data_IF_503164122061
#
_entry.id   IF_503164122061
#
_cell.length_a   1.000
_cell.length_b   1.000
_cell.length_c   1.000
_cell.angle_alpha   90.00
_cell.angle_beta   90.00
_cell.angle_gamma   90.00
#
_symmetry.space_group_name_H-M   'P 1'
#
loop_
_entity.id
_entity.type
_entity.pdbx_description
1 polymer ?
#
# COMPACT_ATOMS: atom_id res chain seq x y z
N UNK A 1 -12.00 -4.10 -12.36
CA UNK A 1 -11.59 -5.00 -10.97
C UNK A 1 -10.08 -4.90 -11.07
N UNK A 2 -9.34 -5.76 -11.36
CA UNK A 2 -8.08 -5.95 -11.30
C UNK A 2 -7.04 -5.37 -11.57
N UNK A 3 -7.27 -3.89 -12.52
CA UNK A 3 -6.78 -3.08 -12.54
C UNK A 3 -6.66 -1.19 -11.71
N UNK A 4 -7.65 -1.96 -10.63
CA UNK A 4 -7.94 -1.09 -9.21
C UNK A 4 -7.61 -1.79 -8.28
N UNK A 5 -7.43 -2.87 -8.51
CA UNK A 5 -6.13 -3.52 -7.54
C UNK A 5 -5.19 -3.66 -7.43
N UNK A 6 -4.11 -3.57 -8.48
CA UNK A 6 -2.79 -2.50 -9.18
C UNK A 6 -2.84 -1.78 -8.87
N UNK A 7 -3.86 -0.20 -9.07
CA UNK A 7 -3.48 0.66 -8.28
C UNK A 7 -3.26 0.92 -7.14
N UNK A 8 -4.01 0.74 -6.41
CA UNK A 8 -4.29 0.25 -4.65
C UNK A 8 -3.56 -0.11 -4.30
N UNK A 9 -2.65 -1.22 -5.08
CA UNK A 9 -0.77 -2.05 -4.26
C UNK A 9 0.39 -1.01 -5.04
N UNK A 10 -0.33 -0.01 -5.88
CA UNK A 10 1.05 0.80 -6.40
C UNK A 10 0.94 2.16 -5.03
N UNK A 11 0.32 2.77 -4.76
CA UNK A 11 -0.62 3.75 -3.77
C UNK A 11 0.36 3.51 -2.58
N UNK A 12 -0.01 1.81 -1.90
CA UNK A 12 0.63 1.78 -0.91
C UNK A 12 1.92 1.77 -0.71
N UNK A 13 2.69 0.79 -1.60
CA UNK A 13 3.94 0.84 -2.55
C UNK A 13 4.83 2.06 -2.27
N UNK A 14 4.16 2.84 -2.77
CA UNK A 14 4.66 4.67 -2.62
C UNK A 14 4.84 4.85 -1.35
N UNK A 15 3.48 4.76 -0.85
CA UNK A 15 3.66 5.38 0.82
C UNK A 15 4.84 4.59 1.76
N UNK A 16 5.23 3.44 1.66
CA UNK A 16 5.84 2.62 2.17
C UNK A 16 7.65 3.13 1.47
N UNK A 17 7.45 3.26 0.66
CA UNK A 17 8.97 3.83 0.05
C UNK A 17 9.12 5.09 0.68
N UNK A 18 8.26 6.22 0.14
CA UNK A 18 8.07 7.74 0.89
C UNK A 18 8.43 7.65 2.37
N UNK A 19 7.77 6.48 2.99
CA UNK A 19 8.54 6.41 4.71
C UNK A 19 10.06 6.24 4.80
N UNK A 20 10.55 5.22 3.85
CA UNK A 20 11.57 3.83 3.92
C UNK A 20 12.71 5.45 3.58
N UNK A 21 12.33 6.20 2.41
CA UNK A 21 12.93 7.00 2.02
C UNK A 21 13.22 8.25 2.31
N UNK A 22 12.04 9.02 3.00
CA UNK A 22 12.31 10.42 3.77
C UNK A 22 13.14 10.21 4.74
N UNK A 23 13.57 11.22 4.85
CA UNK A 23 14.56 11.46 6.08
C UNK A 23 14.12 11.32 7.84
N UNK A 24 14.78 10.13 8.60
CA UNK A 24 14.11 9.94 9.49
C UNK A 24 14.38 11.38 10.86
N UNK A 25 14.98 11.73 10.46
CA UNK A 25 15.48 13.27 11.54
C UNK A 25 14.39 14.43 10.78
N UNK A 26 13.27 13.99 9.82
CA UNK A 26 12.19 15.29 9.04
C UNK A 26 10.84 14.62 9.78
N UNK A 27 10.95 13.41 9.61
CA UNK A 27 9.13 12.63 10.28
C UNK A 27 9.64 11.99 11.73
N UNK A 28 8.81 12.19 12.53
CA UNK A 28 8.38 12.05 13.26
C UNK A 28 8.06 10.41 13.81
N UNK A 29 8.56 9.76 14.56
CA UNK A 29 8.28 8.28 14.84
C UNK A 29 6.59 7.62 14.25
N UNK A 30 5.75 8.32 14.96
CA UNK A 30 4.25 8.03 14.83
C UNK A 30 4.25 8.05 13.48
N UNK A 31 4.28 9.22 12.19
CA UNK A 31 3.97 9.37 10.86
C UNK A 31 4.38 8.26 10.07
N UNK A 32 6.03 8.28 10.53
CA UNK A 32 6.81 6.38 9.62
C UNK A 32 5.79 5.40 10.19
N UNK A 33 5.50 5.12 11.05
CA UNK A 33 4.71 4.07 11.00
C UNK A 33 3.45 3.94 10.64
N UNK A 34 2.56 5.16 10.56
CA UNK A 34 1.35 5.36 9.97
C UNK A 34 1.76 5.18 8.01
N UNK A 35 2.52 5.37 7.69
CA UNK A 35 3.03 5.47 6.26
C UNK A 35 3.18 4.29 6.02
N UNK A 36 4.20 3.30 6.91
CA UNK A 36 4.31 1.93 6.90
C UNK A 36 3.14 1.33 6.88
N UNK A 37 2.51 0.86 8.14
CA UNK A 37 1.53 0.22 8.34
C UNK A 37 0.46 0.42 7.50
N UNK A 38 0.08 2.15 7.10
CA UNK A 38 -0.95 2.05 6.24
C UNK A 38 -0.72 2.30 4.75
N UNK A 39 0.64 2.10 4.89
CA UNK A 39 1.04 1.45 3.27
C UNK A 39 1.11 0.16 2.77
N UNK A 40 1.03 -0.53 3.60
CA UNK A 40 0.98 -2.13 4.31
C UNK A 40 -0.29 -2.48 4.09
N UNK A 41 -1.78 -1.84 4.77
CA UNK A 41 -2.78 -2.19 4.48
C UNK A 41 -3.29 -1.69 3.16
N UNK A 42 -3.10 -0.58 2.55
CA UNK A 42 -3.69 -0.41 0.95
C UNK A 42 -2.66 -1.43 0.10
N UNK A 43 -2.02 -1.67 0.60
CA UNK A 43 -0.80 -2.86 -0.49
C UNK A 43 -1.80 -4.29 -0.64
N UNK A 44 -2.47 -4.42 0.74
CA UNK A 44 -2.94 -5.83 1.11
C UNK A 44 -4.50 -5.96 0.69
N UNK A 45 -5.31 -4.78 1.00
CA UNK A 45 -6.63 -4.69 0.19
C UNK A 45 -6.31 -4.55 -0.83
N UNK A 46 -5.26 -3.98 -1.92
CA UNK A 46 -5.18 -4.13 -3.20
C UNK A 46 -5.09 -5.58 -3.71
N UNK A 47 -3.79 -6.31 -3.23
CA UNK A 47 -4.09 -7.88 -3.26
C UNK A 47 -5.24 -8.53 -3.47
N UNK A 48 -5.84 -8.31 -1.73
CA UNK A 48 -7.25 -9.03 -1.92
C UNK A 48 -8.11 -8.77 -3.10
N UNK A 49 -8.07 -7.56 -3.55
CA UNK A 49 -9.69 -7.10 -4.89
C UNK A 49 -8.85 -7.95 -5.70
N UNK A 50 -7.68 -7.94 -6.28
CA UNK A 50 -7.13 -8.59 -6.85
C UNK A 50 -6.99 -9.60 -7.24
N UNK A 51 -7.28 -10.39 -5.99
CA UNK A 51 -7.45 -12.03 -6.05
C UNK A 51 -8.87 -12.30 -5.87
N UNK A 52 -10.07 -11.64 -5.76
CA UNK A 52 -11.68 -11.61 -5.62
C UNK A 52 -11.89 -11.46 -6.99
N UNK A 53 -11.29 -10.30 -7.76
CA UNK A 53 -10.97 -10.64 -9.28
C UNK A 53 -11.19 -11.65 -9.81
N UNK A 54 -10.11 -12.50 -10.13
CA UNK A 54 -9.44 -13.47 -10.38
C UNK A 54 -10.54 -14.57 -10.09
N UNK A 55 -10.93 -15.00 -8.96
CA UNK A 55 -11.60 -15.42 -8.78
C UNK A 55 -13.07 -15.72 -9.06
N UNK A 56 -13.67 -14.56 -9.33
CA UNK A 56 -15.12 -13.94 -9.95
C UNK A 56 -14.93 -14.30 -11.52
N UNK A 57 -13.84 -14.02 -12.19
CA UNK A 57 -13.80 -14.63 -13.50
C UNK A 57 -13.27 -15.74 -13.72
N UNK A 58 -13.20 -16.83 -12.97
CA UNK A 58 -13.34 -18.36 -13.21
C UNK A 58 -14.60 -18.89 -12.85
#
# INVERSE_FOLDING_TARGET
MIRLGWALTSIGFISIICGLLYPFDVITKETFLVLLIGGALVMFTGTMVRTFAILKKK
#
